data_IF_400256948493
#
_entry.id   IF_400256948493
#
_cell.length_a   1.000
_cell.length_b   1.000
_cell.length_c   1.000
_cell.angle_alpha   90.00
_cell.angle_beta   90.00
_cell.angle_gamma   90.00
#
_symmetry.space_group_name_H-M   'P 1'
#
loop_
_entity.id
_entity.type
_entity.pdbx_description
1 polymer ?
#
# COMPACT_ATOMS: atom_id res chain seq x y z
N UNK A 1 20.34 -25.64 3.28
CA UNK A 1 19.20 -25.05 4.01
C UNK A 1 19.14 -23.24 3.48
N UNK A 2 18.41 -22.85 2.15
CA UNK A 2 18.59 -21.91 1.17
C UNK A 2 16.83 -21.19 1.30
N UNK A 3 16.24 -21.18 2.38
CA UNK A 3 15.38 -20.92 2.09
C UNK A 3 14.83 -19.76 2.89
N UNK A 4 15.66 -19.19 3.73
CA UNK A 4 15.19 -18.18 4.67
C UNK A 4 15.59 -16.69 4.26
N UNK A 5 16.16 -16.35 3.07
CA UNK A 5 16.80 -14.75 3.01
C UNK A 5 15.68 -13.99 2.00
N UNK A 6 15.24 -14.75 0.89
CA UNK A 6 14.06 -13.61 0.00
C UNK A 6 13.03 -13.27 0.99
N UNK A 7 12.70 -13.70 2.32
CA UNK A 7 11.71 -13.31 2.93
C UNK A 7 12.22 -11.63 3.47
N UNK A 8 13.61 -11.82 3.53
CA UNK A 8 13.77 -10.51 4.49
C UNK A 8 13.54 -9.35 3.51
N UNK A 9 13.35 -9.27 2.19
CA UNK A 9 13.87 -8.23 0.90
C UNK A 9 12.43 -7.70 0.64
N UNK A 10 11.49 -8.86 1.34
CA UNK A 10 9.99 -8.35 0.77
C UNK A 10 8.93 -7.77 1.89
N UNK A 11 9.56 -7.56 3.10
CA UNK A 11 9.22 -6.53 4.34
C UNK A 11 9.27 -5.20 4.14
N UNK A 12 10.54 -4.63 3.06
CA UNK A 12 10.75 -3.47 3.17
C UNK A 12 10.38 -2.75 1.69
N UNK A 13 9.86 -3.20 0.88
CA UNK A 13 9.62 -3.02 -0.32
C UNK A 13 7.98 -2.43 -0.61
N UNK A 14 7.74 -1.60 0.37
CA UNK A 14 6.33 -1.42 0.95
C UNK A 14 6.15 0.11 0.42
N UNK A 15 6.51 1.15 -0.09
CA UNK A 15 6.23 2.25 -0.61
C UNK A 15 4.38 2.94 -0.68
N UNK A 16 3.84 3.77 0.54
CA UNK A 16 2.74 4.42 0.45
C UNK A 16 3.12 5.78 -0.67
N UNK A 17 2.32 5.90 -1.34
CA UNK A 17 2.55 6.67 -2.00
C UNK A 17 1.58 8.16 -1.72
N UNK A 18 2.04 9.82 -1.20
CA UNK A 18 1.39 10.30 -1.23
C UNK A 18 0.94 11.14 -2.01
N UNK A 19 -0.62 11.69 -2.41
CA UNK A 19 -0.70 12.29 -3.78
C UNK A 19 -1.99 13.29 -3.43
N UNK A 20 -2.07 14.17 -4.22
CA UNK A 20 -3.26 15.34 -3.69
C UNK A 20 -4.54 14.99 -3.73
N UNK A 21 -5.05 13.48 -4.85
CA UNK A 21 -5.91 12.37 -4.96
C UNK A 21 -5.28 10.99 -4.80
N UNK A 22 -6.82 10.64 -4.34
CA UNK A 22 -6.96 8.57 -4.00
C UNK A 22 -7.49 8.27 -4.81
N UNK A 23 -7.03 7.61 -5.78
CA UNK A 23 -8.60 6.63 -6.64
C UNK A 23 -8.16 5.14 -6.27
N UNK A 24 -9.11 4.25 -6.27
CA UNK A 24 -8.51 2.85 -6.52
C UNK A 24 -8.28 2.21 -7.85
N UNK A 25 -7.09 1.70 -7.70
CA UNK A 25 -6.31 0.83 -9.04
C UNK A 25 -6.46 -0.51 -9.51
N UNK A 26 -6.83 -1.38 -8.76
CA UNK A 26 -7.35 -2.83 -8.26
C UNK A 26 -8.82 -3.07 -7.99
N UNK A 27 -9.66 -3.59 -7.68
CA UNK A 27 -10.65 -4.43 -7.12
C UNK A 27 -10.64 -4.96 -5.80
N UNK A 28 -8.99 -5.10 -5.38
CA UNK A 28 -9.22 -5.35 -3.73
C UNK A 28 -8.41 -3.97 -3.11
N UNK A 29 -8.51 -2.56 -3.75
CA UNK A 29 -8.43 -1.55 -2.87
C UNK A 29 -9.15 -0.75 -2.74
N UNK A 30 -9.38 -0.78 -1.26
CA UNK A 30 -10.36 -0.06 0.00
C UNK A 30 -9.71 1.26 0.31
N UNK A 31 -10.99 2.11 -0.26
CA UNK A 31 -10.83 3.96 0.39
C UNK A 31 -10.74 3.73 1.98
N UNK A 32 -10.11 3.77 2.84
CA UNK A 32 -10.59 3.90 4.26
C UNK A 32 -10.50 5.78 4.75
N UNK A 33 -10.55 6.09 5.50
CA UNK A 33 -10.91 7.10 6.18
C UNK A 33 -10.00 7.11 7.55
N UNK A 34 -9.13 8.33 7.82
CA UNK A 34 -7.76 7.74 9.09
C UNK A 34 -7.78 8.96 9.45
N UNK A 35 -7.73 9.32 10.84
CA UNK A 35 -7.70 11.05 11.49
C UNK A 35 -8.17 12.09 10.34
N UNK A 36 -9.07 11.26 9.82
CA UNK A 36 -9.50 12.82 8.78
C UNK A 36 -9.05 13.02 7.55
N UNK A 37 -8.03 11.78 7.28
CA UNK A 37 -6.85 11.64 6.05
C UNK A 37 -7.63 10.61 5.07
N UNK A 38 -7.31 10.47 3.42
CA UNK A 38 -8.11 9.31 2.86
C UNK A 38 -7.03 8.52 2.86
N UNK A 39 -6.89 7.55 2.78
CA UNK A 39 -6.12 6.52 2.18
C UNK A 39 -6.86 5.27 1.05
N UNK A 40 -5.80 5.01 0.13
CA UNK A 40 -6.40 3.57 -0.71
C UNK A 40 -5.40 2.84 0.20
N UNK A 41 -5.87 1.55 0.56
CA UNK A 41 -4.97 0.36 1.36
C UNK A 41 -5.49 -0.86 0.09
N UNK A 42 -4.83 -1.76 -0.36
CA UNK A 42 -4.53 -3.10 -1.06
C UNK A 42 -3.77 -4.10 -0.19
N UNK A 43 -4.48 -5.16 -0.34
CA UNK A 43 -3.89 -6.41 0.42
C UNK A 43 -2.92 -7.30 -0.40
N UNK A 44 -3.17 -7.16 -1.79
CA UNK A 44 -2.85 -7.81 -2.98
C UNK A 44 -1.21 -7.09 -3.48
N UNK A 45 -1.20 -6.06 -3.52
CA UNK A 45 -0.11 -4.92 -4.24
C UNK A 45 0.05 -3.36 -3.39
N UNK A 46 1.40 -3.58 -2.54
CA UNK A 46 1.48 -2.47 -2.03
C UNK A 46 2.05 -1.50 -2.62
N UNK A 47 2.01 -1.55 -3.73
CA UNK A 47 2.32 -0.09 -4.93
C UNK A 47 0.81 0.95 -5.16
N UNK A 48 -0.13 -0.06 -4.53
CA UNK A 48 -1.35 0.38 -4.76
C UNK A 48 -2.01 1.44 -3.45
N UNK A 49 -1.02 1.23 -2.41
CA UNK A 49 -1.12 2.45 -1.23
C UNK A 49 -1.36 3.62 -1.52
N UNK A 50 -1.86 4.16 -1.00
CA UNK A 50 -2.06 6.00 -1.81
C UNK A 50 -2.39 6.54 0.05
N UNK A 51 -1.81 7.85 0.22
CA UNK A 51 -2.75 8.82 1.33
C UNK A 51 -2.65 9.97 0.31
N UNK A 52 -3.65 10.47 1.01
CA UNK A 52 -4.49 11.90 0.32
C UNK A 52 -3.56 13.24 1.30
N UNK A 53 -3.11 14.21 0.16
CA UNK A 53 -2.42 15.05 1.06
C UNK A 53 -0.64 14.92 1.27
#
# INVERSE_FOLDING_TARGET
MHHNEEANLKIIKGNMKVKASVKKICRNCKIVRRNGVLFVICKTDQKHKQRQG
#
